data_IF_667568847884
#
_entry.id   IF_667568847884
#
_cell.length_a   1.000
_cell.length_b   1.000
_cell.length_c   1.000
_cell.angle_alpha   90.00
_cell.angle_beta   90.00
_cell.angle_gamma   90.00
#
_symmetry.space_group_name_H-M   'P 1'
#
loop_
_entity.id
_entity.type
_entity.pdbx_description
1 polymer ?
#
# COMPACT_ATOMS: atom_id res chain seq x y z
N UNK A 1 -22.60 -14.36 2.78
CA UNK A 1 -21.91 -15.18 2.99
C UNK A 1 -20.58 -14.48 1.90
N UNK A 2 -19.35 -13.92 2.72
CA UNK A 2 -18.42 -13.31 2.02
C UNK A 2 -17.27 -14.14 1.83
N UNK A 3 -17.12 -14.17 0.53
CA UNK A 3 -15.88 -15.27 0.55
C UNK A 3 -14.81 -14.47 0.76
N UNK A 4 -13.77 -14.25 1.58
CA UNK A 4 -12.44 -13.92 2.14
C UNK A 4 -11.55 -14.51 1.05
N UNK A 5 -11.58 -13.94 -0.20
CA UNK A 5 -10.69 -14.10 -1.11
C UNK A 5 -9.35 -14.49 -0.60
N UNK A 6 -8.39 -14.83 0.41
CA UNK A 6 -7.40 -14.51 1.15
C UNK A 6 -6.65 -15.53 0.23
N UNK A 7 -5.76 -14.81 -1.70
CA UNK A 7 -4.90 -14.67 -1.92
C UNK A 7 -4.18 -14.21 -1.35
N UNK A 8 -2.92 -15.13 -0.95
CA UNK A 8 -1.90 -14.00 -0.39
C UNK A 8 -0.85 -14.60 -1.46
N UNK A 9 -0.30 -13.37 -1.97
CA UNK A 9 0.49 -13.30 -3.41
C UNK A 9 2.24 -13.30 -2.29
N UNK A 10 3.17 -14.63 -2.46
CA UNK A 10 4.06 -14.54 -1.92
C UNK A 10 4.69 -14.20 -2.68
N UNK A 11 5.66 -13.14 -1.27
CA UNK A 11 6.38 -12.12 -2.54
C UNK A 11 7.29 -11.45 -1.12
N UNK A 12 8.34 -10.52 -1.36
CA UNK A 12 9.41 -10.37 -0.55
C UNK A 12 9.25 -9.55 0.67
N UNK A 13 7.87 -9.22 0.88
CA UNK A 13 7.34 -8.85 2.27
C UNK A 13 5.46 -9.29 1.75
N UNK A 14 4.83 -9.40 3.31
CA UNK A 14 3.91 -10.23 3.06
C UNK A 14 2.73 -8.44 1.94
N UNK A 15 2.02 -9.07 1.38
CA UNK A 15 1.51 -8.55 0.53
C UNK A 15 -0.25 -9.04 0.53
N UNK A 16 -1.41 -8.46 1.51
CA UNK A 16 -3.03 -8.84 0.94
C UNK A 16 -3.38 -7.59 0.26
N UNK A 17 -4.33 -8.09 -0.42
CA UNK A 17 -5.36 -7.31 -1.37
C UNK A 17 -6.78 -8.14 -0.99
N UNK A 18 -7.39 -6.70 -0.39
CA UNK A 18 -9.74 -7.07 -0.36
C UNK A 18 -9.60 -5.78 -1.49
N UNK A 19 -9.84 -6.94 -2.63
CA UNK A 19 -10.74 -5.79 -3.61
C UNK A 19 -12.27 -4.89 -3.69
N UNK A 20 -12.56 -4.09 -4.22
CA UNK A 20 -13.70 -3.42 -3.94
C UNK A 20 -14.53 -4.45 -5.08
N UNK A 21 -15.94 -4.13 -5.21
CA UNK A 21 -17.06 -4.73 -6.09
C UNK A 21 -16.86 -3.69 -7.21
N UNK A 22 -16.75 -2.55 -6.77
CA UNK A 22 -17.05 -1.79 -8.72
C UNK A 22 -15.09 -1.41 -8.79
N UNK A 23 -15.01 -1.98 -10.16
CA UNK A 23 -13.69 -1.69 -11.02
C UNK A 23 -13.44 -0.86 -11.03
N UNK A 24 -14.06 0.60 -10.97
CA UNK A 24 -13.56 1.81 -10.77
C UNK A 24 -13.28 2.54 -9.26
N UNK A 25 -13.30 1.80 -8.50
CA UNK A 25 -13.12 1.92 -7.21
C UNK A 25 -11.09 2.81 -7.11
N UNK A 26 -11.15 3.76 -6.31
CA UNK A 26 -9.58 4.17 -6.22
C UNK A 26 -9.28 3.03 -5.17
N UNK A 27 -7.40 3.38 -5.41
CA UNK A 27 -6.91 1.91 -4.54
C UNK A 27 -6.41 2.59 -3.12
N UNK A 28 -6.30 2.13 -2.18
CA UNK A 28 -5.34 2.45 -0.78
C UNK A 28 -4.59 1.54 -1.01
N UNK A 29 -3.48 2.33 -0.61
CA UNK A 29 -2.31 1.15 -0.13
C UNK A 29 -1.65 1.62 1.15
N UNK A 30 -1.67 0.62 2.25
CA UNK A 30 -1.45 0.77 3.63
C UNK A 30 -0.15 0.04 3.74
N UNK A 31 1.21 0.64 3.89
CA UNK A 31 2.33 0.70 4.54
C UNK A 31 2.71 0.25 5.64
N UNK A 32 3.17 -0.64 6.13
CA UNK A 32 3.76 -1.13 7.74
C UNK A 32 4.68 -0.42 7.83
N UNK A 33 4.85 -0.54 9.01
CA UNK A 33 6.13 -0.47 9.77
C UNK A 33 7.01 -1.34 10.24
N UNK A 34 8.49 -1.03 10.61
CA UNK A 34 9.25 -2.39 11.21
C UNK A 34 8.73 -3.29 12.03
N UNK A 35 8.63 -4.41 11.76
CA UNK A 35 8.69 -5.42 12.22
C UNK A 35 6.40 -5.40 12.67
N UNK A 36 5.67 -4.93 11.17
CA UNK A 36 4.49 -5.01 11.08
C UNK A 36 4.00 -6.00 11.07
N UNK A 37 3.12 -6.86 11.74
CA UNK A 37 2.25 -7.90 11.02
C UNK A 37 0.69 -7.56 10.24
N UNK A 38 0.60 -7.93 9.34
CA UNK A 38 -0.65 -7.94 8.66
C UNK A 38 -1.60 -7.46 9.51
N UNK A 39 -2.06 -8.50 10.35
CA UNK A 39 -3.48 -8.01 11.54
C UNK A 39 -3.50 -6.45 11.74
N UNK A 40 -2.24 -5.82 12.18
CA UNK A 40 -2.37 -4.69 12.52
C UNK A 40 -2.93 -3.40 11.36
N UNK A 41 -2.68 -4.09 10.39
CA UNK A 41 -3.07 -3.03 9.53
C UNK A 41 -4.32 -3.55 8.70
N UNK A 42 -5.02 -4.47 9.31
CA UNK A 42 -6.64 -5.26 8.81
C UNK A 42 -7.07 -4.24 9.38
N UNK A 43 -6.81 -3.16 11.06
CA UNK A 43 -7.63 -2.55 11.52
C UNK A 43 -8.01 -1.40 10.76
N UNK A 44 -6.61 -0.50 10.13
CA UNK A 44 -6.76 0.35 9.41
C UNK A 44 -7.43 0.19 7.75
N UNK A 45 -7.71 -1.09 7.51
CA UNK A 45 -7.96 -1.12 5.80
C UNK A 45 -9.73 -0.69 5.94
N UNK A 46 -10.06 -1.61 7.32
CA UNK A 46 -11.42 -0.99 7.33
C UNK A 46 -12.24 0.29 7.46
N UNK A 47 -11.24 1.38 7.62
CA UNK A 47 -11.75 2.39 6.71
C UNK A 47 -11.60 2.87 5.32
N UNK A 48 -10.96 2.09 4.99
CA UNK A 48 -11.08 2.60 3.54
C UNK A 48 -12.10 1.03 2.85
N UNK A 49 -12.59 -0.16 2.96
CA UNK A 49 -12.78 -1.39 2.73
C UNK A 49 -14.28 -1.24 1.93
N UNK A 50 -15.28 0.14 2.10
CA UNK A 50 -16.69 0.30 1.55
C UNK A 50 -16.02 1.25 0.46
N UNK A 51 -15.62 1.88 0.52
CA UNK A 51 -15.64 2.51 -0.67
C UNK A 51 -13.86 2.34 -1.59
N UNK A 52 -13.02 1.65 -1.43
CA UNK A 52 -12.03 1.47 -2.15
C UNK A 52 -11.35 0.32 -2.29
N UNK A 53 -10.34 -0.43 -3.45
CA UNK A 53 -9.25 -1.11 -2.99
C UNK A 53 -8.34 -0.84 -2.25
N UNK A 54 -8.34 -2.10 -1.13
CA UNK A 54 -6.99 -2.20 -0.21
C UNK A 54 -5.89 -3.09 -0.22
N UNK A 55 -5.05 -2.47 -0.72
CA UNK A 55 -3.95 -3.46 -0.47
C UNK A 55 -3.22 -2.91 0.54
N UNK A 56 -2.70 -3.89 1.62
CA UNK A 56 -1.80 -3.92 2.84
C UNK A 56 -0.63 -4.71 2.39
N UNK A 57 0.64 -3.70 2.72
CA UNK A 57 1.89 -4.09 2.42
C UNK A 57 2.84 -3.96 4.00
N UNK A 58 3.65 -5.18 4.27
CA UNK A 58 4.35 -4.75 5.07
C UNK A 58 5.60 -5.54 4.87
N UNK A 59 6.65 -4.83 4.58
CA UNK A 59 8.15 -5.14 4.34
C UNK A 59 8.93 -6.16 5.03
N UNK A 60 9.48 -7.12 4.89
CA UNK A 60 9.94 -8.10 5.79
C UNK A 60 11.27 -7.45 6.26
N UNK A 61 11.62 -7.15 7.46
CA UNK A 61 12.30 -6.12 8.07
C UNK A 61 13.76 -7.02 8.55
N UNK A 62 13.84 -8.21 8.51
CA UNK A 62 14.92 -9.00 8.44
C UNK A 62 15.84 -8.79 6.76
N UNK A 63 15.19 -8.61 5.98
CA UNK A 63 15.34 -8.11 4.71
C UNK A 63 16.40 -6.61 4.18
N UNK A 64 15.68 -5.98 5.31
CA UNK A 64 16.29 -4.33 5.16
C UNK A 64 17.61 -4.25 5.85
N UNK A 65 17.98 -4.04 5.28
CA UNK A 65 19.52 -3.65 5.33
C UNK A 65 20.03 -1.89 5.40
N UNK A 66 19.58 -1.78 3.90
CA UNK A 66 19.48 0.26 3.74
C UNK A 66 18.74 0.12 2.69
N UNK A 67 18.48 1.40 2.74
CA UNK A 67 17.76 2.02 1.57
C UNK A 67 17.76 1.46 0.39
N UNK A 68 18.76 0.70 -0.29
CA UNK A 68 18.81 -0.12 -1.51
C UNK A 68 18.08 -1.54 -1.47
N UNK A 69 17.55 -1.63 0.07
CA UNK A 69 17.05 -3.21 0.26
C UNK A 69 14.86 -2.69 -0.35
N UNK A 70 14.47 -1.93 0.12
CA UNK A 70 13.42 -1.29 -0.54
C UNK A 70 13.03 -1.77 -1.65
N UNK A 71 13.67 -1.36 -2.74
CA UNK A 71 14.04 -1.33 -4.34
C UNK A 71 13.07 -3.12 -4.70
N UNK A 72 13.48 -3.69 -3.80
CA UNK A 72 13.11 -4.85 -4.44
C UNK A 72 11.53 -5.47 -3.77
N UNK A 73 11.18 -4.85 -2.81
CA UNK A 73 9.57 -5.00 -1.86
C UNK A 73 9.29 -3.70 -3.64
N UNK A 74 9.42 -2.23 -3.91
CA UNK A 74 9.05 -1.99 -4.55
C UNK A 74 8.54 -2.56 -6.27
N UNK A 75 9.49 -3.33 -6.80
CA UNK A 75 9.52 -3.82 -7.74
C UNK A 75 8.26 -4.91 -7.54
N UNK A 76 8.57 -5.73 -6.58
CA UNK A 76 7.28 -6.61 -5.87
C UNK A 76 5.60 -5.66 -6.28
N UNK A 77 5.68 -4.98 -5.10
CA UNK A 77 4.62 -3.91 -5.42
C UNK A 77 3.83 -3.80 -7.11
N UNK A 78 5.16 -3.30 -7.91
CA UNK A 78 4.60 -2.93 -9.22
C UNK A 78 4.44 -3.98 -9.95
N UNK A 79 4.98 -5.01 -9.86
CA UNK A 79 4.51 -6.01 -11.01
C UNK A 79 3.11 -6.59 -10.48
N UNK A 80 2.55 -7.09 -9.13
CA UNK A 80 2.00 -7.50 -8.68
C UNK A 80 0.16 -6.81 -8.87
N UNK A 81 0.46 -5.13 -8.46
CA UNK A 81 -0.67 -4.87 -8.33
C UNK A 81 -0.60 -3.39 -9.13
N UNK A 82 0.42 -2.68 -9.31
CA UNK A 82 0.05 -1.04 -10.56
C UNK A 82 0.44 -1.53 -11.78
N UNK A 83 1.48 -2.82 -12.30
CA UNK A 83 0.99 -3.01 -13.56
C UNK A 83 -0.39 -3.02 -13.99
N UNK A 84 -1.03 -3.76 -13.62
CA UNK A 84 -1.93 -4.57 -13.88
C UNK A 84 -3.08 -3.66 -13.33
N UNK A 85 -3.23 -2.48 -12.47
CA UNK A 85 -4.17 -1.99 -11.97
C UNK A 85 -5.01 -0.16 -13.22
N UNK A 86 -6.32 -0.72 -13.02
CA UNK A 86 -7.04 0.38 -13.48
C UNK A 86 -7.57 1.36 -12.79
N UNK A 87 -7.17 1.34 -11.57
CA UNK A 87 -7.76 2.28 -10.13
C UNK A 87 -7.57 3.60 -11.14
N UNK A 88 -8.44 4.73 -11.05
CA UNK A 88 -8.11 5.86 -11.68
C UNK A 88 -7.17 7.11 -10.13
N UNK A 89 -7.03 6.54 -9.23
CA UNK A 89 -6.62 7.04 -8.07
C UNK A 89 -5.75 6.06 -7.53
N UNK A 90 -5.21 6.33 -6.58
CA UNK A 90 -3.79 5.44 -5.95
C UNK A 90 -3.74 6.42 -4.61
N UNK A 91 -4.69 6.11 -3.50
CA UNK A 91 -3.90 6.80 -2.12
C UNK A 91 -2.89 5.92 -1.40
N UNK A 92 -1.64 6.60 -0.48
CA UNK A 92 -0.81 6.03 -0.10
C UNK A 92 -0.94 6.26 1.15
N UNK A 93 -0.98 5.10 2.35
CA UNK A 93 -0.90 5.62 3.84
C UNK A 93 0.31 4.61 4.43
N UNK A 94 1.50 5.81 4.77
CA UNK A 94 2.81 5.30 5.16
C UNK A 94 2.72 5.05 6.64
N UNK A 95 3.01 4.24 7.20
CA UNK A 95 3.05 3.88 8.85
C UNK A 95 4.76 4.26 9.26
N UNK A 96 5.75 5.02 9.89
CA UNK A 96 6.45 5.10 10.31
C UNK A 96 7.57 4.78 9.05
N UNK A 97 8.97 5.03 9.41
CA UNK A 97 10.16 5.41 8.32
C UNK A 97 9.85 4.32 7.20
N UNK A 98 9.59 3.11 7.97
CA UNK A 98 9.80 1.45 7.11
C UNK A 98 8.89 2.18 5.75
N UNK A 99 7.34 2.17 6.56
CA UNK A 99 6.01 2.42 5.04
C UNK A 99 7.01 3.29 4.27
N UNK A 100 7.50 4.79 4.96
CA UNK A 100 7.74 5.56 3.77
C UNK A 100 8.98 5.28 2.88
N UNK A 101 9.88 4.73 3.34
CA UNK A 101 10.89 3.98 2.85
C UNK A 101 10.64 2.85 2.23
N UNK A 102 9.70 2.47 1.99
CA UNK A 102 8.67 1.53 1.07
C UNK A 102 8.42 2.37 -0.24
N UNK A 103 7.17 3.08 -0.34
CA UNK A 103 6.78 4.18 -0.62
C UNK A 103 8.11 4.84 -1.55
N UNK A 104 8.79 5.46 -0.66
CA UNK A 104 10.17 6.12 -1.86
C UNK A 104 10.84 5.53 -2.80
N UNK A 105 11.24 4.29 -2.66
CA UNK A 105 11.45 2.96 -3.44
C UNK A 105 10.74 3.26 -4.49
N UNK A 106 9.55 2.79 -4.37
CA UNK A 106 8.51 2.47 -5.31
C UNK A 106 8.34 4.21 -6.26
N UNK A 107 8.39 5.10 -5.58
CA UNK A 107 8.37 6.24 -6.40
C UNK A 107 9.45 6.46 -7.15
N UNK A 108 10.67 6.14 -6.76
CA UNK A 108 12.04 6.26 -7.52
C UNK A 108 11.84 5.27 -8.81
N UNK A 109 11.30 4.19 -8.41
CA UNK A 109 10.96 2.89 -9.50
C UNK A 109 9.78 3.73 -10.68
N UNK A 110 8.64 3.83 -9.78
CA UNK A 110 7.60 4.59 -10.96
C UNK A 110 8.26 6.02 -11.43
N UNK A 111 9.19 6.47 -11.21
CA UNK A 111 9.92 7.74 -12.12
C UNK A 111 10.37 7.67 -13.22
N UNK A 112 11.06 6.01 -12.93
CA UNK A 112 11.93 5.35 -14.01
C UNK A 112 11.10 5.17 -15.33
N UNK A 113 9.96 4.17 -14.71
CA UNK A 113 8.81 3.72 -15.88
C UNK A 113 8.31 4.49 -16.58
N UNK A 114 7.65 5.58 -15.79
CA UNK A 114 7.00 6.74 -16.55
C UNK A 114 8.01 7.22 -17.54
N UNK A 115 9.09 7.45 -17.12
CA UNK A 115 10.10 8.39 -18.17
C UNK A 115 10.33 7.60 -19.63
N UNK A 116 10.00 5.83 -19.35
CA UNK A 116 9.68 4.94 -20.25
C UNK A 116 8.62 4.64 -20.99
N UNK A 117 7.46 5.01 -20.35
CA UNK A 117 6.36 4.53 -20.78
C UNK A 117 5.57 5.75 -21.26
N UNK A 118 5.18 6.38 -22.34
CA UNK A 118 4.55 7.76 -22.76
C UNK A 118 2.78 7.25 -21.78
N UNK A 119 2.24 5.71 -21.80
CA UNK A 119 1.17 5.66 -21.28
C UNK A 119 0.87 5.49 -19.94
N UNK A 120 2.02 6.02 -18.99
CA UNK A 120 1.51 5.76 -16.97
C UNK A 120 1.20 7.55 -17.23
N UNK A 121 0.03 7.95 -18.06
CA UNK A 121 -0.87 9.09 -17.51
C UNK A 121 -1.63 8.69 -16.66
N UNK A 122 -1.39 9.56 -15.13
CA UNK A 122 -2.38 9.87 -14.48
C UNK A 122 -2.70 8.66 -12.93
N UNK A 123 -1.09 8.29 -12.43
CA UNK A 123 -0.92 7.75 -11.43
C UNK A 123 -1.17 9.27 -10.32
N UNK A 124 -2.05 9.70 -10.40
CA UNK A 124 -2.16 10.83 -8.92
C UNK A 124 -2.39 10.22 -7.56
N UNK A 125 -1.43 10.08 -7.07
CA UNK A 125 -1.16 9.95 -5.54
C UNK A 125 -1.73 10.98 -4.48
N UNK A 126 -2.43 11.20 -3.43
CA UNK A 126 -2.86 11.64 -3.09
C UNK A 126 -2.50 11.47 -1.72
N UNK A 127 -0.86 11.98 -0.90
CA UNK A 127 -0.49 11.29 0.27
C UNK A 127 -1.38 12.24 1.86
N UNK A 128 -1.58 11.02 2.46
CA UNK A 128 -2.31 11.12 3.47
C UNK A 128 -1.07 10.39 4.84
N UNK A 129 -0.99 11.33 5.45
CA UNK A 129 -0.08 11.22 6.73
C UNK A 129 -1.01 10.95 7.89
N UNK A 130 -1.34 10.10 8.56
CA UNK A 130 -1.87 9.91 9.80
C UNK A 130 -0.74 9.53 10.96
N UNK A 131 0.04 10.40 11.25
CA UNK A 131 -0.08 10.48 12.91
C UNK A 131 -0.67 9.79 13.74
N UNK A 132 -1.05 8.85 13.84
CA UNK A 132 -1.41 8.12 14.97
C UNK A 132 -0.76 7.83 16.20
N UNK A 133 -0.99 8.97 16.56
CA UNK A 133 0.25 8.51 17.77
C UNK A 133 -0.52 7.82 19.03
N UNK A 134 0.62 6.62 19.30
CA UNK A 134 0.18 6.39 20.45
C UNK A 134 -0.83 6.86 21.49
N UNK A 135 -2.12 6.46 21.62
CA UNK A 135 -2.84 7.12 23.21
C UNK A 135 -4.05 6.76 22.78
N UNK A 136 -5.26 5.42 23.53
CA UNK A 136 -6.39 5.73 23.44
C UNK A 136 -6.61 6.74 23.84
N UNK A 137 -8.35 7.26 23.37
CA UNK A 137 -8.99 8.74 23.67
C UNK A 137 -8.40 9.53 22.39
N UNK A 138 -9.34 9.23 21.28
CA UNK A 138 -10.21 10.54 20.71
C UNK A 138 -10.84 10.26 19.46
N UNK A 139 -12.35 11.20 19.38
CA UNK A 139 -13.08 10.30 18.59
C UNK A 139 -13.43 10.66 17.22
N UNK A 140 -13.98 9.16 16.50
CA UNK A 140 -14.83 9.28 15.43
C UNK A 140 -14.05 9.98 14.43
N UNK A 141 -13.35 9.55 13.27
CA UNK A 141 -13.50 10.65 11.98
C UNK A 141 -14.61 11.20 11.30
N UNK A 142 -14.50 12.54 11.24
CA UNK A 142 -15.41 13.12 10.25
C UNK A 142 -15.21 13.13 9.07
N UNK A 143 -15.90 11.63 8.56
CA UNK A 143 -15.92 12.10 7.15
C UNK A 143 -17.81 11.28 6.73
#
# INVERSE_FOLDING_TARGET
MDSENNNGMIGEGVMRMVQHSNPQAALVFLFGWAGCSDRYLTKYAKIYEKDFTVVRFTADIQRVRSFASYRQFALDIYEKILETSTAPYIYCHMFSMNGCSTFCALWDLLDTVCASSSSLHCLRFIYAQLYLRYDDCLPEPLF
#
